data_IF_892541316882
#
_entry.id   IF_892541316882
#
_cell.length_a   1.000
_cell.length_b   1.000
_cell.length_c   1.000
_cell.angle_alpha   90.00
_cell.angle_beta   90.00
_cell.angle_gamma   90.00
#
_symmetry.space_group_name_H-M   'P 1'
#
loop_
_entity.id
_entity.type
_entity.pdbx_description
1 polymer ?
#
# COMPACT_ATOMS: atom_id res chain seq x y z
N UNK A 1 12.93 -46.82 -2.05
CA UNK A 1 12.24 -45.32 -2.00
C UNK A 1 11.35 -45.18 -2.82
N UNK A 2 9.97 -45.26 -2.18
CA UNK A 2 9.08 -45.25 -2.83
C UNK A 2 8.83 -43.73 -2.82
N UNK A 3 9.09 -42.94 -4.08
CA UNK A 3 8.67 -41.05 -4.13
C UNK A 3 7.34 -41.28 -3.68
N UNK A 4 6.72 -40.58 -2.70
CA UNK A 4 5.57 -40.45 -2.53
C UNK A 4 4.66 -39.55 -3.52
N UNK A 5 3.61 -39.99 -4.20
CA UNK A 5 3.06 -39.46 -5.31
C UNK A 5 2.92 -38.20 -5.04
N UNK A 6 3.32 -37.14 -5.63
CA UNK A 6 2.60 -35.84 -6.15
C UNK A 6 1.55 -36.14 -6.45
N UNK A 7 0.36 -35.25 -5.43
CA UNK A 7 -1.09 -35.13 -5.77
C UNK A 7 -1.90 -34.46 -5.50
N UNK A 8 -3.02 -33.81 -6.19
CA UNK A 8 -3.97 -32.96 -5.71
C UNK A 8 -3.41 -32.04 -4.30
N UNK A 9 -3.62 -32.91 -3.49
CA UNK A 9 -3.43 -32.68 -2.45
C UNK A 9 -2.37 -32.35 -1.58
N UNK A 10 -1.12 -31.78 -2.28
CA UNK A 10 -0.13 -31.32 -2.10
C UNK A 10 0.01 -30.12 -2.71
N UNK A 11 -1.28 -29.23 -3.21
CA UNK A 11 -1.05 -28.31 -3.67
C UNK A 11 -1.85 -27.13 -3.14
N UNK A 12 -1.46 -26.15 -2.30
CA UNK A 12 -2.28 -25.29 -1.89
C UNK A 12 -2.03 -24.26 -2.21
N UNK A 13 -3.53 -23.52 -2.43
CA UNK A 13 -3.66 -22.21 -2.94
C UNK A 13 -4.52 -21.35 -1.51
N UNK A 14 -3.36 -20.30 -1.39
CA UNK A 14 -3.27 -19.29 -0.60
C UNK A 14 -4.14 -18.00 -1.04
N UNK A 15 -4.95 -17.50 -0.16
CA UNK A 15 -5.51 -16.38 -0.44
C UNK A 15 -4.45 -14.95 -0.16
N UNK A 16 -4.53 -13.78 -1.40
CA UNK A 16 -3.66 -12.68 -1.90
C UNK A 16 -2.50 -12.49 -0.01
N UNK A 17 -3.85 -11.92 0.56
CA UNK A 17 -3.01 -11.53 2.06
C UNK A 17 -2.54 -12.37 3.04
N UNK A 18 -2.96 -13.87 2.48
CA UNK A 18 -2.06 -14.62 2.85
C UNK A 18 -1.00 -15.00 2.32
N UNK A 19 -0.71 -15.08 1.40
CA UNK A 19 0.52 -15.20 0.13
C UNK A 19 1.52 -14.30 0.44
N UNK A 20 0.83 -12.93 0.72
CA UNK A 20 2.10 -11.81 1.01
C UNK A 20 2.27 -12.34 2.14
N UNK A 21 1.86 -12.45 3.50
CA UNK A 21 2.48 -12.76 4.97
C UNK A 21 3.26 -14.07 4.87
N UNK A 22 3.05 -15.18 3.71
CA UNK A 22 3.86 -16.45 3.82
C UNK A 22 4.99 -16.19 3.24
N UNK A 23 4.92 -14.60 1.93
CA UNK A 23 6.13 -14.93 1.55
C UNK A 23 6.72 -13.13 1.25
N UNK A 24 6.92 -12.41 2.24
CA UNK A 24 6.89 -11.02 1.83
C UNK A 24 7.85 -10.68 1.10
N UNK A 25 9.04 -11.35 1.17
CA UNK A 25 10.35 -11.04 0.43
C UNK A 25 9.76 -11.11 -0.98
N UNK A 26 8.63 -11.97 -1.82
CA UNK A 26 8.28 -12.10 -3.18
C UNK A 26 7.61 -10.19 -3.69
N UNK A 27 7.08 -9.67 -2.32
CA UNK A 27 6.87 -8.33 -2.65
C UNK A 27 7.21 -6.83 -2.25
N UNK A 28 8.12 -6.99 -1.05
CA UNK A 28 9.22 -6.00 -0.89
C UNK A 28 9.92 -6.25 -1.16
N UNK A 29 11.07 -7.50 -1.10
CA UNK A 29 12.31 -7.51 -1.66
C UNK A 29 13.40 -8.26 -0.49
N UNK A 30 12.53 -8.12 0.73
CA UNK A 30 12.98 -8.64 1.85
C UNK A 30 12.31 -9.84 2.50
N UNK A 31 12.92 -10.48 3.61
CA UNK A 31 12.59 -11.33 4.58
C UNK A 31 11.44 -10.79 5.54
N UNK A 32 10.66 -11.84 6.35
CA UNK A 32 9.26 -11.16 7.47
C UNK A 32 10.94 -11.05 8.49
N UNK A 33 11.89 -11.34 8.93
CA UNK A 33 12.85 -11.29 9.79
C UNK A 33 13.98 -9.66 8.93
N UNK A 34 14.24 -9.50 8.18
CA UNK A 34 14.92 -8.60 7.74
C UNK A 34 14.75 -7.24 8.61
N UNK A 35 15.62 -6.45 9.29
CA UNK A 35 15.31 -5.34 10.17
C UNK A 35 14.55 -4.02 8.65
N UNK A 36 15.06 -4.17 7.31
CA UNK A 36 14.58 -3.29 6.71
C UNK A 36 13.21 -2.98 5.82
N UNK A 37 12.62 -4.58 6.10
CA UNK A 37 11.15 -4.59 5.81
C UNK A 37 9.90 -3.39 5.83
N UNK A 38 10.10 -2.52 7.20
CA UNK A 38 9.24 -1.42 7.41
C UNK A 38 9.68 -0.27 6.28
N UNK A 39 10.63 -0.20 6.25
CA UNK A 39 10.95 1.19 5.37
C UNK A 39 10.89 0.47 3.83
N UNK A 40 11.67 -1.19 3.61
CA UNK A 40 10.68 -1.40 2.05
C UNK A 40 9.13 -1.71 2.04
N UNK A 41 8.75 -1.88 2.82
CA UNK A 41 7.06 -1.80 2.85
C UNK A 41 6.73 -0.16 2.07
N UNK A 42 7.27 0.71 2.96
CA UNK A 42 6.83 1.85 2.25
C UNK A 42 7.32 2.38 0.98
N UNK A 43 8.62 1.69 0.35
CA UNK A 43 9.62 2.06 -0.22
C UNK A 43 8.62 1.39 -1.48
N UNK A 44 8.05 0.49 -1.74
CA UNK A 44 7.52 -0.40 -2.36
C UNK A 44 6.20 0.06 -2.93
N UNK A 45 5.26 0.80 -1.81
CA UNK A 45 3.69 1.54 -1.91
C UNK A 45 4.27 2.94 -2.51
N UNK A 46 5.24 3.49 -2.56
CA UNK A 46 5.82 4.69 -3.09
C UNK A 46 6.23 5.08 -4.79
N UNK A 47 7.10 3.33 -5.02
CA UNK A 47 6.98 2.61 -5.95
C UNK A 47 6.08 2.76 -6.90
N UNK A 48 5.17 1.78 -6.33
CA UNK A 48 3.37 1.31 -6.62
C UNK A 48 2.68 3.22 -7.14
N UNK A 49 2.70 3.73 -6.31
CA UNK A 49 2.09 5.24 -6.54
C UNK A 49 2.62 6.20 -7.64
N UNK A 50 4.07 5.92 -7.75
CA UNK A 50 4.76 6.94 -9.08
C UNK A 50 4.45 6.02 -10.33
N UNK A 51 4.23 5.19 -9.94
CA UNK A 51 3.98 3.98 -11.27
C UNK A 51 2.72 3.49 -11.24
N UNK A 52 1.64 4.18 -11.48
CA UNK A 52 0.20 3.73 -11.87
C UNK A 52 0.09 2.76 -12.70
N UNK A 53 -1.09 1.50 -12.83
CA UNK A 53 -1.46 0.93 -13.81
C UNK A 53 -2.12 1.85 -14.67
N UNK A 54 -1.57 1.56 -16.33
CA UNK A 54 -1.53 2.74 -16.99
C UNK A 54 -3.71 3.21 -17.60
N UNK A 55 -3.91 2.22 -16.90
CA UNK A 55 -5.65 3.22 -16.69
C UNK A 55 -5.97 3.71 -15.87
N UNK A 56 -5.22 3.87 -14.95
CA UNK A 56 -4.85 4.90 -13.24
C UNK A 56 -4.00 5.63 -13.66
N UNK A 57 -3.10 6.06 -14.40
CA UNK A 57 -2.62 7.07 -15.33
C UNK A 57 -3.27 8.40 -16.14
N UNK A 58 -3.62 9.05 -15.58
CA UNK A 58 -4.07 10.46 -16.12
C UNK A 58 -3.09 10.64 -17.19
N UNK A 59 -2.73 11.41 -18.05
CA UNK A 59 -2.17 12.57 -19.07
C UNK A 59 -1.54 13.21 -18.04
N UNK A 60 -0.95 12.74 -16.84
CA UNK A 60 0.08 14.11 -16.35
C UNK A 60 0.88 12.68 -15.11
N UNK A 61 1.95 13.54 -14.28
CA UNK A 61 3.14 12.78 -13.50
C UNK A 61 2.23 13.05 -12.17
N UNK A 62 2.54 11.95 -11.74
CA UNK A 62 1.73 11.39 -10.76
C UNK A 62 2.33 12.52 -9.25
N UNK A 63 1.68 13.05 -8.32
CA UNK A 63 1.90 13.53 -7.15
C UNK A 63 1.69 12.51 -6.01
N UNK A 64 2.76 12.69 -5.58
CA UNK A 64 2.16 11.74 -4.25
C UNK A 64 3.20 12.08 -2.83
N UNK A 65 2.22 12.01 -2.20
CA UNK A 65 3.03 12.57 -0.38
C UNK A 65 3.09 11.41 0.12
N UNK A 66 4.05 11.38 1.43
CA UNK A 66 4.50 10.56 1.79
C UNK A 66 4.46 11.10 3.28
N UNK A 67 3.56 10.57 4.43
CA UNK A 67 4.36 10.72 6.03
C UNK A 67 4.61 9.71 6.74
N UNK A 68 6.03 9.70 7.51
CA UNK A 68 6.15 9.00 8.54
C UNK A 68 5.57 9.37 10.08
N UNK A 69 4.62 8.79 10.53
CA UNK A 69 3.45 9.33 11.98
C UNK A 69 4.09 8.66 13.02
N UNK A 70 4.67 7.10 12.58
CA UNK A 70 5.52 6.53 13.92
C UNK A 70 6.46 5.34 13.30
N UNK A 71 7.21 4.68 14.02
CA UNK A 71 8.47 3.76 14.03
C UNK A 71 7.58 2.58 12.88
N UNK A 72 6.15 2.39 12.85
CA UNK A 72 5.56 1.27 12.33
C UNK A 72 4.07 1.96 11.13
N UNK A 73 4.47 3.64 11.17
CA UNK A 73 3.37 4.01 11.39
C UNK A 73 3.19 5.16 9.68
N UNK A 74 2.49 4.84 8.94
CA UNK A 74 2.90 5.92 7.81
C UNK A 74 1.39 6.25 6.83
N UNK A 75 1.64 7.22 6.30
CA UNK A 75 0.92 6.97 4.91
C UNK A 75 1.17 7.57 3.62
N UNK A 76 0.66 7.23 2.76
CA UNK A 76 0.95 7.60 1.23
C UNK A 76 -0.61 8.13 0.77
N UNK A 77 0.07 9.44 0.57
CA UNK A 77 -1.32 10.11 0.03
C UNK A 77 -0.76 10.45 -1.99
N UNK A 78 -1.73 9.85 -3.01
CA UNK A 78 -1.46 10.14 -4.32
C UNK A 78 -2.81 11.00 -4.99
N UNK A 79 -2.58 11.39 -6.24
CA UNK A 79 -3.57 12.42 -6.83
C UNK A 79 -3.89 11.62 -7.92
N UNK A 80 -3.71 10.51 -7.63
CA UNK A 80 -4.46 9.31 -9.13
C UNK A 80 -5.70 9.21 -8.97
N UNK A 81 -6.22 9.38 -10.05
CA UNK A 81 -7.34 9.19 -10.63
C UNK A 81 -8.08 7.84 -10.34
N UNK A 82 -9.46 7.77 -9.99
CA UNK A 82 -10.52 6.83 -9.75
C UNK A 82 -11.24 6.99 -10.98
N UNK A 83 -11.04 6.53 -12.03
CA UNK A 83 -11.58 6.17 -13.91
C UNK A 83 -12.87 5.45 -13.45
N UNK A 84 -13.54 5.00 -12.35
CA UNK A 84 -15.11 4.35 -12.24
C UNK A 84 -15.91 5.82 -12.40
N UNK A 85 -16.76 5.55 -13.41
CA UNK A 85 -17.42 6.45 -13.34
C UNK A 85 -18.44 6.63 -12.32
N UNK A 86 -17.87 7.90 -11.51
CA UNK A 86 -19.05 8.22 -10.56
C UNK A 86 -18.89 7.68 -9.17
N UNK A 87 -17.25 7.97 -8.66
CA UNK A 87 -17.16 7.20 -7.22
C UNK A 87 -17.74 5.32 -6.78
N UNK A 88 -18.77 5.20 -8.00
CA UNK A 88 -19.08 3.96 -7.31
C UNK A 88 -17.73 2.80 -6.98
N UNK A 89 -18.05 2.15 -5.62
CA UNK A 89 -16.61 1.64 -4.71
C UNK A 89 -16.43 0.82 -6.08
N UNK A 90 -15.11 0.46 -6.55
CA UNK A 90 -14.66 -0.59 -7.41
C UNK A 90 -15.41 -1.84 -6.81
N UNK A 91 -16.22 -2.49 -7.98
CA UNK A 91 -16.57 -3.27 -7.86
C UNK A 91 -16.17 -4.62 -7.07
N UNK A 92 -15.93 -4.66 -5.58
CA UNK A 92 -15.21 -4.80 -4.80
C UNK A 92 -13.69 -4.85 -4.40
N UNK A 93 -13.09 -4.43 -4.14
CA UNK A 93 -11.51 -4.75 -4.58
C UNK A 93 -10.84 -5.58 -3.42
N UNK A 94 -9.77 -6.38 -3.05
CA UNK A 94 -9.64 -7.31 -2.36
C UNK A 94 -10.50 -7.69 -0.75
N UNK A 95 -11.40 -8.41 -0.40
CA UNK A 95 -12.52 -8.59 0.55
C UNK A 95 -13.51 -7.83 0.58
N UNK A 96 -13.77 -7.21 -0.47
CA UNK A 96 -14.60 -6.02 -0.46
C UNK A 96 -13.83 -4.72 0.09
N UNK A 97 -12.54 -4.91 0.16
CA UNK A 97 -11.97 -3.33 0.41
C UNK A 97 -12.02 -2.34 -0.51
N UNK A 98 -11.53 -1.07 -0.38
CA UNK A 98 -11.02 -0.20 -1.48
C UNK A 98 -9.84 -0.19 -1.75
N UNK A 99 -9.11 -1.04 -1.55
CA UNK A 99 -7.56 -1.67 -2.69
C UNK A 99 -8.07 -2.77 -3.48
N UNK A 100 -8.23 -2.26 -4.45
CA UNK A 100 -8.53 -3.29 -5.62
C UNK A 100 -6.98 -3.54 -6.13
N UNK A 101 -7.20 -4.66 -6.87
CA UNK A 101 -6.33 -5.15 -8.27
C UNK A 101 -5.15 -4.00 -8.97
N UNK A 102 -5.28 -2.81 -9.03
CA UNK A 102 -4.68 -1.44 -9.62
C UNK A 102 -3.72 -0.93 -8.17
N UNK A 103 -4.12 -1.10 -6.74
CA UNK A 103 -3.17 -0.65 -5.70
C UNK A 103 -2.80 -2.01 -4.79
N UNK A 104 -2.34 -2.85 -5.57
CA UNK A 104 -2.09 -4.36 -5.08
C UNK A 104 -0.84 -4.29 -4.30
N UNK A 105 0.01 -3.16 -4.60
CA UNK A 105 1.27 -3.22 -3.29
C UNK A 105 0.51 -2.67 -2.42
N UNK A 106 -0.09 -1.69 -1.98
CA UNK A 106 -0.95 -1.30 -1.13
C UNK A 106 -1.52 -1.87 -0.15
N UNK A 107 -2.36 -3.09 -0.97
CA UNK A 107 -3.00 -3.85 -0.28
C UNK A 107 -1.99 -4.96 -0.27
N UNK A 108 -0.85 -5.34 -0.54
CA UNK A 108 0.01 -6.36 0.31
C UNK A 108 0.58 -5.65 1.28
N UNK A 109 1.12 -4.45 1.41
CA UNK A 109 1.24 -3.49 2.74
C UNK A 109 0.58 -3.67 3.69
N UNK A 110 -1.08 -3.81 3.65
CA UNK A 110 -2.38 -3.79 4.26
C UNK A 110 -2.18 -5.19 5.02
N UNK A 111 -1.61 -6.39 4.16
CA UNK A 111 -1.22 -7.56 4.65
C UNK A 111 -0.63 -7.92 5.64
N UNK A 112 0.49 -7.26 5.95
CA UNK A 112 1.35 -6.67 7.14
C UNK A 112 0.71 -5.72 8.44
N UNK A 113 -0.07 -5.47 7.99
CA UNK A 113 -0.55 -4.22 9.00
C UNK A 113 -1.91 -4.66 10.13
N UNK A 114 -1.92 -4.12 11.00
CA UNK A 114 -2.52 -4.11 12.33
C UNK A 114 -3.71 -3.59 12.06
N UNK A 115 -3.72 -2.32 11.58
CA UNK A 115 -4.96 -1.44 10.67
C UNK A 115 -4.03 -0.84 9.61
N UNK A 116 -5.13 -0.92 8.77
CA UNK A 116 -5.45 0.46 7.32
C UNK A 116 -6.22 0.65 7.48
N UNK A 117 -6.19 2.41 7.04
CA UNK A 117 -7.46 3.04 6.51
C UNK A 117 -7.11 3.83 5.46
N UNK A 118 -7.95 3.14 4.43
CA UNK A 118 -8.31 3.81 3.01
C UNK A 118 -9.16 4.72 2.80
N UNK A 119 -8.68 6.27 2.15
CA UNK A 119 -9.52 7.50 1.83
C UNK A 119 -9.22 7.10 0.09
N UNK A 120 -11.06 7.43 -0.20
CA UNK A 120 -10.60 7.68 -1.72
C UNK A 120 -11.50 9.33 -1.82
N UNK A 121 -11.47 9.87 -3.01
CA UNK A 121 -12.19 10.99 -3.15
C UNK A 121 -12.06 11.54 -4.38
N UNK A 122 -13.13 12.26 -4.79
CA UNK A 122 -13.29 12.99 -5.94
C UNK A 122 -14.45 14.18 -5.77
N UNK A 123 -13.90 15.36 -6.50
CA UNK A 123 -14.80 16.08 -6.51
C UNK A 123 -15.74 16.61 -5.33
N UNK A 124 -15.05 16.61 -4.36
CA UNK A 124 -15.64 17.00 -2.75
C UNK A 124 -16.36 15.51 -1.80
N UNK A 125 -16.01 14.82 -2.47
CA UNK A 125 -17.32 13.07 -2.44
C UNK A 125 -16.03 12.44 -2.14
N UNK A 126 -15.83 11.53 -1.00
CA UNK A 126 -15.05 10.26 -0.94
C UNK A 126 -15.70 9.62 0.17
N UNK A 127 -15.37 8.50 -0.04
CA UNK A 127 -15.44 7.33 0.60
C UNK A 127 -14.47 7.12 1.64
N UNK A 128 -14.36 6.15 2.82
CA UNK A 128 -13.47 6.15 3.84
C UNK A 128 -13.74 4.62 4.71
N UNK A 129 -12.89 3.78 4.53
CA UNK A 129 -12.88 2.54 5.23
C UNK A 129 -11.80 2.50 5.89
N UNK A 130 -12.01 1.42 6.75
CA UNK A 130 -10.88 0.85 7.83
C UNK A 130 -10.73 -0.58 7.73
N UNK A 131 -9.63 -1.40 7.75
CA UNK A 131 -9.02 -2.94 7.57
C UNK A 131 -8.26 -2.94 8.57
N UNK A 132 -8.75 -4.02 8.75
CA UNK A 132 -7.54 -4.94 9.72
C UNK A 132 -6.75 -6.34 9.14
N UNK A 133 -5.58 -5.54 8.82
CA UNK A 133 -4.80 -6.37 7.79
C UNK A 133 -5.40 -6.04 6.19
N UNK A 134 -5.75 -6.48 5.70
CA UNK A 134 -6.34 -6.14 4.17
C UNK A 134 -7.99 -6.61 4.42
N UNK A 135 -8.51 -7.16 5.66
CA UNK A 135 -9.48 -7.31 5.31
C UNK A 135 -10.58 -6.12 6.07
N UNK A 136 -11.65 -5.65 5.57
CA UNK A 136 -12.38 -4.43 6.02
C UNK A 136 -13.50 -5.05 7.11
N UNK A 137 -12.89 -3.73 8.40
CA UNK A 137 -14.17 -3.95 9.40
C UNK A 137 -15.38 -3.61 9.38
N UNK A 138 -16.09 -2.95 8.21
CA UNK A 138 -17.06 -2.47 7.32
C UNK A 138 -17.16 -2.07 6.39
N UNK A 139 -18.54 -1.80 6.07
CA UNK A 139 -18.53 -1.07 4.59
C UNK A 139 -17.79 0.19 4.82
N UNK A 140 -17.82 1.11 3.25
CA UNK A 140 -16.64 2.41 3.26
C UNK A 140 -18.03 3.37 3.35
N UNK A 141 -17.42 4.38 4.63
CA UNK A 141 -18.32 5.56 4.88
C UNK A 141 -17.96 6.53 4.01
N UNK A 142 -19.01 7.11 3.44
CA UNK A 142 -19.21 8.66 2.78
C UNK A 142 -18.80 10.02 3.88
N UNK A 143 -17.43 10.77 3.42
CA UNK A 143 -17.06 11.83 3.87
C UNK A 143 -16.86 13.14 2.60
N UNK A 144 -16.80 14.20 3.42
CA UNK A 144 -16.68 15.29 2.44
C UNK A 144 -15.60 15.40 1.88
N UNK A 145 -15.10 15.21 0.90
CA UNK A 145 -13.49 15.29 0.29
C UNK A 145 -12.84 16.02 -0.11
N UNK A 146 -11.74 16.59 -0.70
CA UNK A 146 -10.74 17.60 -1.39
C UNK A 146 -11.77 17.59 -2.61
N UNK A 147 -11.86 19.31 -3.44
CA UNK A 147 -12.26 19.14 -4.70
C UNK A 147 -11.35 18.80 -5.53
N UNK A 148 -10.33 18.39 -5.43
CA UNK A 148 -9.69 17.03 -6.23
C UNK A 148 -10.01 15.67 -6.56
N UNK A 149 -9.15 15.17 -6.74
CA UNK A 149 -9.26 13.43 -7.01
C UNK A 149 -8.05 12.93 -6.12
N UNK A 150 -8.11 12.00 -5.28
CA UNK A 150 -7.04 11.06 -4.77
C UNK A 150 -6.87 10.08 -3.88
N UNK A 151 -6.25 9.23 -3.91
CA UNK A 151 -6.25 8.28 -2.64
C UNK A 151 -4.95 8.37 -1.28
N UNK A 152 -5.42 8.32 -0.07
CA UNK A 152 -4.73 7.83 1.18
C UNK A 152 -5.15 7.09 1.79
N UNK A 153 -3.58 6.54 1.70
CA UNK A 153 -3.70 5.24 2.06
C UNK A 153 -3.15 4.84 3.95
N UNK A 154 -3.23 4.88 4.86
CA UNK A 154 -2.67 5.29 6.39
C UNK A 154 -2.50 3.67 6.54
N UNK A 155 -1.33 3.17 7.44
CA UNK A 155 -1.34 1.82 7.04
C UNK A 155 0.10 1.85 8.80
N UNK A 156 -0.86 0.93 9.81
CA UNK A 156 -0.20 0.69 10.85
C UNK A 156 0.42 -0.43 10.94
N UNK A 157 1.98 -1.00 10.65
CA UNK A 157 2.48 -2.64 10.39
C UNK A 157 2.26 -3.12 11.81
N UNK A 158 1.77 -4.06 11.46
CA UNK A 158 1.47 -5.30 12.93
C UNK A 158 3.04 -5.83 13.79
N UNK A 159 3.31 -5.32 14.78
CA UNK A 159 4.88 -5.07 15.53
C UNK A 159 4.54 -7.23 15.78
N UNK A 160 3.83 -7.28 16.07
CA UNK A 160 3.58 -8.94 16.45
C UNK A 160 4.07 -10.04 15.00
N UNK A 161 4.08 -9.34 13.84
CA UNK A 161 4.62 -9.94 13.15
C UNK A 161 5.92 -9.65 12.20
N UNK A 162 6.40 -8.80 12.86
CA UNK A 162 7.96 -8.28 12.43
C UNK A 162 8.45 -8.64 13.51
N UNK A 163 10.30 -8.70 13.19
CA UNK A 163 11.17 -8.82 14.41
C UNK A 163 11.22 -7.77 15.14
N UNK A 164 11.18 -8.23 16.48
CA UNK A 164 11.44 -6.91 17.44
C UNK A 164 12.58 -5.78 16.86
N UNK A 165 12.16 -4.41 17.90
CA UNK A 165 12.71 -3.10 17.58
C UNK A 165 13.45 -2.71 16.23
N UNK A 166 12.43 -3.18 15.09
CA UNK A 166 12.29 -2.50 13.48
C UNK A 166 11.65 -1.44 13.15
N UNK A 167 12.16 -0.04 13.13
CA UNK A 167 10.99 1.08 12.34
C UNK A 167 11.55 1.35 10.86
N UNK A 168 10.29 1.72 10.57
CA UNK A 168 11.04 2.91 9.30
C UNK A 168 12.48 3.81 9.82
N UNK A 169 13.16 3.13 8.65
CA UNK A 169 14.12 4.71 8.75
C UNK A 169 13.88 5.52 8.87
N UNK A 170 15.10 6.55 9.24
CA UNK A 170 15.40 7.74 9.54
C UNK A 170 15.88 9.05 8.59
N UNK A 171 16.29 8.31 7.76
CA UNK A 171 17.10 8.61 6.39
C UNK A 171 16.00 8.19 5.05
N UNK A 172 15.80 9.17 4.98
CA UNK A 172 14.08 9.87 4.31
C UNK A 172 14.87 9.60 2.72
N UNK A 173 16.08 9.77 2.58
CA UNK A 173 16.28 9.59 1.08
C UNK A 173 16.56 8.68 0.20
N UNK A 174 15.97 7.62 1.47
CA UNK A 174 16.05 6.00 1.03
C UNK A 174 14.79 5.69 0.48
N UNK A 175 13.68 6.50 1.14
CA UNK A 175 12.24 6.09 0.72
C UNK A 175 11.61 6.84 -1.13
N UNK A 176 12.14 7.62 -1.69
CA UNK A 176 11.87 8.55 -2.49
C UNK A 176 12.63 8.24 -3.61
N UNK A 177 13.67 7.82 -4.35
CA UNK A 177 15.00 7.36 -4.84
C UNK A 177 13.39 6.27 -5.93
N UNK A 178 12.86 6.48 -7.32
CA UNK A 178 12.88 5.70 -8.14
C UNK A 178 14.36 5.09 -8.83
N UNK A 179 14.40 3.67 -8.53
CA UNK A 179 15.80 2.92 -9.69
C UNK A 179 15.70 3.46 -10.67
N UNK A 180 17.41 4.53 -10.83
CA UNK A 180 17.66 5.57 -11.55
C UNK A 180 17.57 4.85 -13.23
N UNK A 181 17.51 3.58 -13.87
CA UNK A 181 17.61 3.62 -14.60
C UNK A 181 15.29 3.54 -15.35
N UNK A 182 14.48 3.18 -14.19
CA UNK A 182 12.86 3.66 -14.93
C UNK A 182 12.46 4.47 -15.10
N UNK A 183 13.14 6.10 -14.13
CA UNK A 183 13.02 7.04 -14.30
C UNK A 183 13.83 8.38 -15.17
N UNK A 184 14.20 8.21 -16.44
CA UNK A 184 15.13 9.11 -16.49
C UNK A 184 14.08 10.30 -17.10
N UNK A 185 12.83 10.52 -17.20
CA UNK A 185 12.39 11.25 -17.72
C UNK A 185 11.10 11.83 -16.75
N UNK A 186 10.89 11.41 -15.37
CA UNK A 186 9.85 11.66 -14.54
C UNK A 186 10.35 12.65 -13.45
N UNK A 187 9.88 14.07 -13.76
CA UNK A 187 10.03 14.83 -12.39
C UNK A 187 9.70 14.69 -10.94
N UNK A 188 10.16 14.93 -10.04
CA UNK A 188 10.45 14.91 -8.72
C UNK A 188 9.08 14.70 -7.85
N UNK A 189 7.99 14.48 -8.02
CA UNK A 189 6.68 14.73 -7.41
C UNK A 189 6.56 13.82 -6.45
N UNK A 190 7.60 13.44 -5.56
CA UNK A 190 7.40 12.98 -4.26
C UNK A 190 7.96 13.60 -3.17
N UNK A 191 7.29 13.88 -2.11
CA UNK A 191 7.61 14.32 -0.64
C UNK A 191 7.54 13.60 0.56
N UNK A 192 8.62 13.60 1.35
CA UNK A 192 8.84 12.67 2.27
C UNK A 192 8.83 13.46 3.62
N UNK A 193 7.95 13.02 4.63
CA UNK A 193 8.02 13.92 6.08
C UNK A 193 8.07 13.17 7.10
N UNK A 194 9.11 13.40 7.64
CA UNK A 194 8.71 12.86 8.93
C UNK A 194 8.39 13.46 10.02
N UNK A 195 6.74 13.02 10.35
CA UNK A 195 6.31 13.60 11.23
C UNK A 195 6.10 12.98 13.18
N UNK A 196 7.00 11.84 13.61
CA UNK A 196 7.21 11.34 14.41
C UNK A 196 7.53 12.25 15.42
N UNK A 197 7.66 13.24 15.74
CA UNK A 197 7.92 14.55 16.72
C UNK A 197 7.19 15.45 16.61
N UNK A 198 6.13 15.50 15.18
CA UNK A 198 5.68 16.75 15.26
C UNK A 198 4.28 16.56 16.04
N UNK A 199 4.09 16.71 17.31
CA UNK A 199 2.55 17.20 18.14
C UNK A 199 1.92 18.47 18.16
#
# INVERSE_FOLDING_TARGET
MTEGEYSTADIEVLEFDESVRHWPGMFFGVSLDDPRLPTNVVRVGVDHAIHPTRHLAALHTPVVDVEILGDLFFSITDDQFCAAEGCRVPDSGYFGSLLGPDRWMLAAAAALSRRTTVKVWQDGRGLRQELAGLRPIGQPESFTGPRCCGTTVTIELDPGRLRPDVAIDTNLETIGLCRADDCATAPRCVTVNDRRNKR
#
